data_IF_673662562549
#
_entry.id   IF_673662562549
#
_cell.length_a   1.000
_cell.length_b   1.000
_cell.length_c   1.000
_cell.angle_alpha   90.00
_cell.angle_beta   90.00
_cell.angle_gamma   90.00
#
_symmetry.space_group_name_H-M   'P 1'
#
loop_
_entity.id
_entity.type
_entity.pdbx_description
1 polymer ?
#
# COMPACT_ATOMS: atom_id res chain seq x y z
N UNK A 1 -7.85 5.69 -15.10
CA UNK A 1 -7.45 4.33 -14.71
C UNK A 1 -8.95 3.76 -14.83
N UNK A 2 -10.22 4.15 -14.32
CA UNK A 2 -11.53 3.59 -14.23
C UNK A 2 -11.13 2.39 -13.27
N UNK A 3 -11.00 2.55 -12.38
CA UNK A 3 -10.73 1.54 -11.26
C UNK A 3 -11.93 2.16 -10.52
N UNK A 4 -12.16 1.12 -9.63
CA UNK A 4 -12.79 1.73 -8.00
C UNK A 4 -11.78 2.11 -7.38
N UNK A 5 -11.97 3.30 -6.27
CA UNK A 5 -11.25 3.71 -5.41
C UNK A 5 -10.29 2.58 -4.43
N UNK A 6 -11.04 1.73 -4.20
CA UNK A 6 -10.78 0.08 -3.57
C UNK A 6 -9.67 -0.27 -3.78
N UNK A 7 -9.71 -0.27 -5.51
CA UNK A 7 -8.97 -1.24 -5.73
C UNK A 7 -7.53 -0.45 -6.47
N UNK A 8 -7.38 0.54 -5.87
CA UNK A 8 -6.10 1.48 -6.05
C UNK A 8 -5.76 1.26 -4.77
N UNK A 9 -3.85 1.19 -4.53
CA UNK A 9 -3.31 1.54 -3.60
C UNK A 9 -2.59 2.69 -3.80
N UNK A 10 -2.19 3.56 -2.48
CA UNK A 10 -1.33 4.81 -2.62
C UNK A 10 -0.17 4.15 -1.52
N UNK A 11 1.42 4.00 -1.31
CA UNK A 11 2.43 4.32 -1.03
C UNK A 11 3.01 5.59 -1.31
N UNK A 12 2.94 5.79 0.10
CA UNK A 12 3.93 7.23 0.18
C UNK A 12 5.03 7.15 2.15
N UNK A 13 5.20 8.45 1.76
CA UNK A 13 6.40 8.59 3.20
C UNK A 13 6.03 9.00 4.09
N UNK A 14 4.74 10.02 3.95
CA UNK A 14 4.32 10.81 4.93
C UNK A 14 2.57 10.43 4.97
N UNK A 15 2.82 9.70 6.58
CA UNK A 15 1.95 8.90 6.78
C UNK A 15 0.33 9.96 7.06
N UNK A 16 0.35 11.10 7.61
CA UNK A 16 -0.85 11.91 7.35
C UNK A 16 -1.27 12.54 5.73
N UNK A 17 -0.63 12.83 4.93
CA UNK A 17 -0.55 13.09 4.00
C UNK A 17 -0.99 12.15 2.72
N UNK A 18 -0.10 11.26 2.73
CA UNK A 18 -0.37 9.74 2.06
C UNK A 18 -1.20 8.93 2.32
N UNK A 19 -0.30 8.41 3.26
CA UNK A 19 -1.67 6.87 3.74
C UNK A 19 -3.06 7.19 4.39
N UNK A 20 -3.16 8.34 5.44
CA UNK A 20 -4.19 8.57 5.75
C UNK A 20 -5.20 9.43 4.56
N UNK A 21 -4.54 10.44 3.83
CA UNK A 21 -5.19 11.17 2.90
C UNK A 21 -5.63 9.73 1.90
N UNK A 22 -4.84 9.09 1.56
CA UNK A 22 -5.52 7.84 0.33
C UNK A 22 -6.85 7.14 1.35
N UNK A 23 -6.73 6.74 2.47
CA UNK A 23 -7.69 6.44 2.77
C UNK A 23 -8.69 7.50 3.05
N UNK A 24 -8.71 8.52 3.65
CA UNK A 24 -9.78 9.12 3.05
C UNK A 24 -10.76 9.07 1.81
N UNK A 25 -9.69 9.16 0.86
CA UNK A 25 -10.18 9.49 -0.41
C UNK A 25 -10.92 8.28 -0.93
N UNK A 26 -10.98 6.66 -0.15
CA UNK A 26 -11.25 5.63 -0.03
C UNK A 26 -10.53 4.24 -0.86
N UNK A 27 -9.09 4.92 -1.01
CA UNK A 27 -8.24 3.87 -1.49
C UNK A 27 -7.00 2.98 -0.61
N UNK A 28 -6.68 2.29 -0.91
CA UNK A 28 -5.36 1.33 0.17
C UNK A 28 -4.35 2.53 0.49
N UNK A 29 -4.36 3.13 1.72
CA UNK A 29 -3.31 3.82 1.99
C UNK A 29 -2.04 2.99 2.73
N UNK A 30 -0.99 3.20 2.41
CA UNK A 30 -0.16 2.34 2.66
C UNK A 30 1.37 3.29 3.04
N UNK A 31 1.75 3.22 4.63
CA UNK A 31 3.05 4.23 4.67
C UNK A 31 4.25 3.63 4.21
N UNK A 32 4.85 3.97 4.04
CA UNK A 32 6.74 3.83 3.70
C UNK A 32 7.64 4.17 4.90
N UNK A 33 7.39 3.95 5.88
CA UNK A 33 8.26 3.69 7.01
C UNK A 33 9.84 3.48 7.19
N UNK A 34 10.47 3.84 6.07
CA UNK A 34 12.13 3.64 6.28
C UNK A 34 12.77 4.00 6.54
N UNK A 35 12.44 4.76 7.96
CA UNK A 35 13.12 5.22 8.84
C UNK A 35 12.58 4.18 10.60
N UNK A 36 11.79 3.44 9.99
CA UNK A 36 11.27 2.65 11.16
C UNK A 36 10.74 3.96 12.30
N UNK A 37 10.25 5.01 11.98
CA UNK A 37 9.72 5.99 13.34
C UNK A 37 8.53 5.40 13.99
N UNK A 38 7.43 4.29 13.15
CA UNK A 38 6.82 3.98 13.54
C UNK A 38 5.46 4.61 14.36
N UNK A 39 4.48 4.16 15.17
CA UNK A 39 3.43 5.42 15.96
C UNK A 39 2.23 5.42 15.07
N UNK A 40 1.87 4.57 13.32
CA UNK A 40 0.73 4.66 13.55
C UNK A 40 0.02 3.60 12.99
N UNK A 41 -0.54 2.77 13.50
CA UNK A 41 -0.96 1.54 14.19
C UNK A 41 -2.69 1.72 13.48
N UNK A 42 -2.66 2.90 13.01
CA UNK A 42 -4.13 3.09 12.16
C UNK A 42 -3.60 2.83 10.96
N UNK A 43 -2.40 2.73 10.11
CA UNK A 43 -2.21 2.55 8.88
C UNK A 43 -1.33 1.25 8.35
N UNK A 44 -1.82 0.74 7.40
CA UNK A 44 -0.68 -0.69 7.06
C UNK A 44 0.31 -0.06 6.88
N UNK A 45 1.51 -0.27 7.36
CA UNK A 45 3.03 0.31 7.41
C UNK A 45 4.16 -0.78 7.21
N UNK A 46 4.73 -0.58 5.87
CA UNK A 46 6.10 -1.48 5.38
C UNK A 46 7.36 -0.56 5.44
N UNK A 47 8.53 -1.21 5.52
CA UNK A 47 9.60 -0.55 5.75
C UNK A 47 10.69 -0.33 4.47
N UNK A 48 9.74 -1.55 4.19
CA UNK A 48 10.81 -0.91 2.29
C UNK A 48 9.94 -1.77 1.02
N UNK A 49 9.89 -1.44 0.57
CA UNK A 49 9.07 -1.32 -0.87
C UNK A 49 8.88 -2.82 -1.45
N UNK A 50 10.10 -4.09 -1.20
CA UNK A 50 9.94 -5.37 -1.28
C UNK A 50 9.17 -5.93 -0.55
N UNK A 51 8.27 -5.25 0.69
CA UNK A 51 7.35 -6.21 1.29
C UNK A 51 5.52 -5.83 0.53
N UNK A 52 5.93 -5.05 -0.36
CA UNK A 52 4.61 -4.77 -1.18
C UNK A 52 4.21 -6.03 -1.88
N UNK A 53 4.90 -6.93 -2.38
CA UNK A 53 4.19 -8.01 -3.64
C UNK A 53 3.48 -8.73 -2.34
N UNK A 54 3.95 -9.14 -0.68
CA UNK A 54 3.74 -10.07 0.05
C UNK A 54 2.27 -9.44 0.35
N UNK A 55 2.22 -8.08 0.48
CA UNK A 55 0.85 -7.04 1.01
C UNK A 55 0.18 -7.26 -0.31
N UNK A 56 0.12 -7.27 -1.29
CA UNK A 56 -0.88 -7.11 -2.27
C UNK A 56 -1.28 -8.28 -2.81
N UNK A 57 -0.60 -9.00 -2.78
CA UNK A 57 -1.25 -10.96 -3.47
C UNK A 57 -2.12 -11.24 -2.55
N UNK A 58 -2.01 -11.24 -1.00
CA UNK A 58 -3.56 -11.11 -0.39
C UNK A 58 -4.54 -10.39 -0.85
N UNK A 59 -4.09 -9.10 -1.56
CA UNK A 59 -5.68 -8.41 -1.93
C UNK A 59 -5.73 -8.43 -3.77
N UNK A 60 -4.95 -9.56 -4.15
CA UNK A 60 -4.73 -8.70 -5.53
C UNK A 60 -4.94 -10.59 -6.23
N UNK A 61 -6.28 -10.82 -6.46
CA UNK A 61 -7.05 -11.81 -7.58
C UNK A 61 -5.79 -11.63 -9.09
N UNK A 62 -4.47 -11.18 -8.66
CA UNK A 62 -3.95 -10.17 -10.07
C UNK A 62 -3.73 -12.15 -10.70
N UNK A 63 -4.57 -11.64 -12.04
CA UNK A 63 -4.70 -12.94 -13.28
C UNK A 63 -3.29 -12.98 -14.09
N UNK A 64 -1.77 -12.27 -13.84
CA UNK A 64 -0.97 -12.39 -14.08
C UNK A 64 -0.06 -13.66 -13.89
N UNK A 65 -0.15 -14.93 -14.86
CA UNK A 65 0.75 -15.89 -14.63
C UNK A 65 2.05 -15.33 -14.30
N UNK A 66 2.54 -16.53 -13.07
CA UNK A 66 4.50 -15.78 -13.46
C UNK A 66 5.43 -16.26 -14.35
N UNK A 67 6.22 -15.34 -14.68
CA UNK A 67 7.27 -15.09 -15.22
C UNK A 67 8.09 -15.65 -15.01
N UNK A 68 8.58 -15.46 -14.09
CA UNK A 68 10.03 -16.04 -13.22
C UNK A 68 9.79 -17.51 -12.91
N UNK A 69 10.21 -18.15 -13.78
CA UNK A 69 11.16 -19.45 -13.76
C UNK A 69 12.36 -19.92 -13.15
#
# INVERSE_FOLDING_TARGET
LALEPQEVAYVGDEPDIDASGAVAAGLTGIWLDRQGRGGRPDLVTITGLDQLPGLLAGQTRFGAPDTFG
#
